data_IF_398682442417
#
_entry.id   IF_398682442417
#
_cell.length_a   1.000
_cell.length_b   1.000
_cell.length_c   1.000
_cell.angle_alpha   90.00
_cell.angle_beta   90.00
_cell.angle_gamma   90.00
#
_symmetry.space_group_name_H-M   'P 1'
#
loop_
_entity.id
_entity.type
_entity.pdbx_description
1 polymer ?
#
# COMPACT_ATOMS: atom_id res chain seq x y z
N UNK A 1 14.43 5.85 -15.51
CA UNK A 1 12.76 5.09 -15.82
C UNK A 1 12.26 6.09 -16.36
N UNK A 2 11.43 6.59 -18.01
CA UNK A 2 10.64 7.41 -17.80
C UNK A 2 9.50 6.78 -17.88
N UNK A 3 7.97 7.32 -17.73
CA UNK A 3 6.82 7.19 -17.97
C UNK A 3 6.16 6.94 -19.29
N UNK A 4 5.39 6.41 -19.98
CA UNK A 4 4.38 5.46 -19.29
C UNK A 4 5.77 4.28 -18.69
N UNK A 5 5.63 3.41 -17.72
CA UNK A 5 6.06 2.52 -17.75
C UNK A 5 5.95 1.23 -18.76
N UNK A 6 4.70 1.00 -18.98
CA UNK A 6 4.68 -0.10 -19.93
C UNK A 6 4.95 0.27 -21.35
N UNK A 7 5.97 1.41 -21.62
CA UNK A 7 6.55 1.41 -22.62
C UNK A 7 7.90 0.65 -22.51
N UNK A 8 8.23 0.13 -21.56
CA UNK A 8 9.67 0.04 -20.86
C UNK A 8 9.97 -1.76 -21.10
N UNK A 9 8.29 -2.14 -19.95
CA UNK A 9 8.26 -3.61 -19.72
C UNK A 9 6.98 -4.04 -19.86
N UNK A 10 6.76 -5.29 -19.61
CA UNK A 10 5.13 -5.48 -19.55
C UNK A 10 4.92 -5.43 -17.98
N UNK A 11 4.14 -5.06 -17.63
CA UNK A 11 3.27 -4.32 -16.44
C UNK A 11 2.21 -5.20 -16.22
N UNK A 12 2.02 -6.10 -14.93
CA UNK A 12 1.14 -7.39 -14.74
C UNK A 12 0.68 -6.91 -13.39
N UNK A 13 -0.82 -7.19 -13.36
CA UNK A 13 -1.64 -7.34 -12.44
C UNK A 13 -1.72 -7.77 -11.09
N UNK A 14 -2.11 -7.71 -10.15
CA UNK A 14 -1.86 -8.56 -8.38
C UNK A 14 -2.24 -9.70 -8.83
N UNK A 15 -2.65 -10.37 -9.98
CA UNK A 15 -2.89 -11.90 -10.00
C UNK A 15 -2.24 -12.23 -11.89
N UNK A 16 -1.31 -11.33 -11.80
CA UNK A 16 -0.19 -11.65 -13.16
C UNK A 16 -0.94 -11.62 -14.15
N UNK A 17 -2.03 -10.62 -14.37
CA UNK A 17 -2.68 -10.45 -16.44
C UNK A 17 -1.88 -9.43 -16.63
N UNK A 18 -1.14 -9.50 -17.75
CA UNK A 18 -0.49 -8.25 -18.39
C UNK A 18 -1.74 -7.54 -19.03
N UNK A 19 -1.13 -6.10 -19.35
CA UNK A 19 -2.32 -4.68 -19.54
C UNK A 19 -2.93 -5.85 -21.20
N UNK A 20 -2.24 -6.26 -22.00
CA UNK A 20 -2.86 -6.15 -23.21
C UNK A 20 -4.01 -7.58 -22.87
N UNK A 21 -4.02 -8.40 -21.75
CA UNK A 21 -5.01 -9.31 -21.59
C UNK A 21 -6.50 -8.99 -20.85
N UNK A 22 -6.17 -7.65 -20.52
CA UNK A 22 -7.24 -6.75 -20.03
C UNK A 22 -8.16 -5.81 -20.83
N UNK A 23 -9.05 -6.73 -21.44
CA UNK A 23 -9.68 -5.89 -22.57
C UNK A 23 -11.08 -5.95 -21.96
N UNK A 24 -11.93 -4.74 -22.60
CA UNK A 24 -13.75 -4.94 -22.38
C UNK A 24 -13.99 -6.17 -22.97
N UNK A 25 -13.54 -7.21 -24.36
CA UNK A 25 -14.33 -8.52 -24.48
C UNK A 25 -13.55 -9.68 -23.09
N UNK A 26 -12.80 -9.36 -22.49
CA UNK A 26 -12.33 -10.22 -21.32
C UNK A 26 -13.20 -10.09 -20.19
N UNK A 27 -13.83 -8.95 -19.92
CA UNK A 27 -14.58 -8.41 -18.80
C UNK A 27 -15.98 -8.80 -19.18
N UNK A 28 -16.61 -8.91 -20.06
CA UNK A 28 -17.79 -9.55 -20.46
C UNK A 28 -17.42 -10.74 -20.26
N UNK A 29 -16.35 -11.66 -21.16
CA UNK A 29 -16.65 -13.27 -20.48
C UNK A 29 -16.35 -13.42 -19.48
N UNK A 30 -16.14 -12.89 -18.84
CA UNK A 30 -15.72 -12.90 -17.34
C UNK A 30 -14.29 -13.61 -16.95
N UNK A 31 -13.48 -13.38 -17.95
CA UNK A 31 -11.90 -13.76 -17.70
C UNK A 31 -11.40 -12.67 -17.24
N UNK A 32 -12.01 -11.77 -17.18
CA UNK A 32 -11.13 -10.53 -15.81
C UNK A 32 -11.98 -10.20 -14.67
N UNK A 33 -11.79 -9.78 -13.42
CA UNK A 33 -12.37 -10.10 -12.47
C UNK A 33 -11.85 -8.51 -12.15
N UNK A 34 -12.60 -8.15 -10.71
CA UNK A 34 -11.86 -6.95 -9.97
C UNK A 34 -10.39 -7.10 -9.74
N UNK A 35 -10.32 -8.53 -9.13
CA UNK A 35 -9.00 -8.97 -8.83
C UNK A 35 -8.01 -8.56 -9.69
N UNK A 36 -8.17 -9.35 -10.72
CA UNK A 36 -7.05 -8.71 -12.20
C UNK A 36 -7.00 -7.03 -12.72
N UNK A 37 -7.75 -6.49 -12.40
CA UNK A 37 -7.69 -5.16 -12.12
C UNK A 37 -6.48 -4.50 -10.91
N UNK A 38 -6.19 -5.28 -9.81
CA UNK A 38 -5.36 -4.38 -8.98
C UNK A 38 -4.32 -4.63 -9.33
N UNK A 39 -3.64 -3.46 -8.59
CA UNK A 39 -2.22 -3.88 -8.88
C UNK A 39 -1.67 -4.27 -8.46
N UNK A 40 -0.53 -4.63 -8.93
CA UNK A 40 0.43 -5.62 -7.87
C UNK A 40 1.58 -4.46 -7.53
N UNK A 41 1.88 -5.66 -6.30
CA UNK A 41 3.04 -5.50 -5.34
C UNK A 41 4.31 -4.71 -6.10
N UNK A 42 4.72 -5.27 -7.08
CA UNK A 42 5.99 -5.09 -8.16
C UNK A 42 5.94 -4.02 -8.98
N UNK A 43 4.52 -3.90 -9.32
CA UNK A 43 4.50 -2.68 -10.20
C UNK A 43 5.09 -1.50 -9.52
N UNK A 44 4.08 -1.59 -8.39
CA UNK A 44 3.93 -0.56 -7.13
C UNK A 44 5.46 0.01 -6.71
N UNK A 45 6.08 -1.12 -6.77
CA UNK A 45 7.63 -0.85 -6.37
C UNK A 45 8.40 -0.16 -7.48
N UNK A 46 8.40 -0.70 -8.97
CA UNK A 46 8.71 -0.33 -9.75
C UNK A 46 8.07 1.69 -10.24
N UNK A 47 7.08 1.74 -9.78
CA UNK A 47 6.81 3.04 -10.17
C UNK A 47 7.41 4.08 -8.93
N UNK A 48 7.55 3.36 -7.65
CA UNK A 48 8.32 3.89 -6.68
C UNK A 48 9.96 4.18 -7.17
N UNK A 49 10.40 3.17 -7.98
CA UNK A 49 11.84 3.11 -8.44
C UNK A 49 12.03 4.23 -9.33
N UNK A 50 10.72 4.47 -10.25
CA UNK A 50 10.73 5.72 -11.52
C UNK A 50 10.55 7.13 -10.80
N UNK A 51 9.94 7.14 -9.83
CA UNK A 51 9.71 8.69 -8.81
C UNK A 51 10.84 8.98 -8.21
N UNK A 52 12.09 8.19 -7.32
CA UNK A 52 12.98 8.23 -6.97
C UNK A 52 13.92 8.65 -8.36
N UNK A 53 14.18 8.27 -9.30
CA UNK A 53 14.97 8.50 -10.49
C UNK A 53 14.40 10.01 -11.29
N UNK A 54 13.12 10.50 -11.03
CA UNK A 54 12.94 11.41 -11.69
C UNK A 54 12.69 12.58 -10.32
N UNK A 55 14.05 12.44 -9.42
CA UNK A 55 13.59 12.65 -7.89
C UNK A 55 12.75 13.49 -7.53
N UNK A 56 11.93 12.52 -7.28
CA UNK A 56 10.57 13.12 -6.39
C UNK A 56 10.58 12.12 -5.00
N UNK A 57 11.50 11.87 -4.12
CA UNK A 57 11.74 10.97 -3.32
C UNK A 57 10.53 10.70 -1.95
N UNK A 58 9.66 11.40 -1.61
CA UNK A 58 8.34 11.76 -1.04
C UNK A 58 7.17 10.96 -1.92
N UNK A 59 7.02 11.00 -3.39
CA UNK A 59 6.35 9.86 -4.37
C UNK A 59 6.93 8.58 -4.44
N UNK A 60 8.24 8.80 -3.96
CA UNK A 60 8.87 6.99 -4.21
C UNK A 60 8.10 6.46 -2.86
N UNK A 61 8.62 7.56 -1.55
CA UNK A 61 7.83 6.54 -0.44
C UNK A 61 6.84 5.92 -0.35
N UNK A 62 5.79 6.90 -0.68
CA UNK A 62 4.63 6.74 -1.21
C UNK A 62 3.89 5.37 -1.78
N UNK A 63 4.94 5.28 -2.65
CA UNK A 63 4.25 4.00 -3.74
C UNK A 63 5.01 2.60 -3.05
N UNK A 64 6.04 3.07 -2.42
CA UNK A 64 6.45 2.27 -1.39
C UNK A 64 5.75 1.50 0.33
N UNK A 65 4.93 2.70 0.81
CA UNK A 65 4.64 2.55 1.37
C UNK A 65 3.20 1.78 0.69
N UNK A 66 2.67 2.14 -0.29
CA UNK A 66 1.77 1.15 -1.15
C UNK A 66 1.75 -0.30 -1.14
N UNK A 67 2.98 -0.02 -2.15
CA UNK A 67 3.01 -1.50 -2.05
C UNK A 67 2.96 -3.03 -0.74
N UNK A 68 3.55 -2.19 0.21
CA UNK A 68 3.02 -2.78 1.42
C UNK A 68 1.48 -3.20 1.63
N UNK A 69 1.27 -2.59 1.50
CA UNK A 69 -0.59 -2.68 1.56
C UNK A 69 -1.20 -3.78 1.22
N UNK A 70 -0.30 -4.03 -0.18
CA UNK A 70 -1.04 -4.65 -1.16
C UNK A 70 -1.36 -6.54 -0.52
N UNK A 71 -0.40 -6.71 0.42
CA UNK A 71 -0.15 -7.85 0.96
C UNK A 71 -1.19 -8.08 2.42
N UNK A 72 -1.63 -6.96 2.94
CA UNK A 72 -2.34 -7.04 3.88
C UNK A 72 -3.98 -7.06 3.66
N UNK A 73 -4.55 -7.89 4.25
CA UNK A 73 -5.95 -8.20 4.55
C UNK A 73 -7.14 -6.81 4.84
N UNK A 74 -7.62 -6.81 3.30
CA UNK A 74 -8.35 -5.43 3.83
C UNK A 74 -9.50 -5.25 5.17
N UNK A 75 -9.01 -6.24 5.68
CA UNK A 75 -10.36 -6.12 7.40
C UNK A 75 -9.20 -5.40 8.05
N UNK A 76 -8.06 -5.97 8.08
CA UNK A 76 -7.06 -5.29 9.07
C UNK A 76 -6.83 -3.82 8.51
N UNK A 77 -6.57 -3.74 7.11
CA UNK A 77 -6.72 -2.01 6.98
C UNK A 77 -8.07 -1.43 7.41
N UNK A 78 -9.03 -1.76 7.19
CA UNK A 78 -10.13 -1.11 7.85
C UNK A 78 -9.94 -0.77 9.16
N UNK A 79 -9.25 -1.79 9.88
CA UNK A 79 -9.22 -1.80 11.53
C UNK A 79 -8.01 -0.83 11.66
N UNK A 80 -6.74 -0.89 10.81
CA UNK A 80 -6.23 0.29 10.90
C UNK A 80 -6.59 1.56 10.99
N UNK A 81 -7.12 1.83 9.93
CA UNK A 81 -7.67 3.34 9.62
C UNK A 81 -8.45 3.26 10.63
N UNK A 82 -9.29 2.75 10.95
CA UNK A 82 -10.10 3.42 12.12
C UNK A 82 -9.45 3.91 13.59
N UNK A 83 -8.62 2.54 13.88
CA UNK A 83 -7.45 2.96 14.97
C UNK A 83 -6.73 4.12 14.80
N UNK A 84 -6.40 4.79 14.02
CA UNK A 84 -5.91 5.92 13.44
C UNK A 84 -6.07 6.79 13.35
N UNK A 85 -7.71 7.23 13.39
CA UNK A 85 -8.52 8.69 13.82
C UNK A 85 -8.51 8.81 15.42
N UNK A 86 -8.37 10.36 15.34
CA UNK A 86 -8.00 10.64 16.65
C UNK A 86 -9.27 10.55 17.95
N UNK A 87 -8.83 10.13 18.92
CA UNK A 87 -9.80 9.43 20.23
C UNK A 87 -10.33 8.14 20.17
N UNK A 88 -9.29 7.47 19.59
CA UNK A 88 -10.05 6.14 19.24
C UNK A 88 -9.35 5.00 20.01
N UNK A 89 -8.09 5.49 19.68
CA UNK A 89 -6.89 3.95 20.18
C UNK A 89 -5.99 4.90 21.82
N UNK A 90 -5.67 4.15 22.33
CA UNK A 90 -4.37 4.49 23.23
C UNK A 90 -2.94 3.48 22.73
N UNK A 91 -2.20 4.28 23.14
CA UNK A 91 -0.57 4.36 22.63
C UNK A 91 -0.09 3.03 22.58
N UNK A 92 -0.52 1.93 23.98
CA UNK A 92 -0.24 0.37 23.38
C UNK A 92 -1.03 -0.47 22.03
N UNK A 93 -2.44 0.16 21.78
CA UNK A 93 -3.14 -0.47 20.77
C UNK A 93 -2.43 -0.20 19.72
N UNK A 94 -1.73 1.74 19.72
CA UNK A 94 -1.07 1.51 17.79
C UNK A 94 0.10 0.86 18.33
N UNK A 95 0.75 0.89 19.13
CA UNK A 95 2.07 -0.30 19.22
C UNK A 95 1.88 -1.65 18.93
N UNK A 96 1.12 -2.13 19.60
CA UNK A 96 0.64 -3.59 18.86
C UNK A 96 0.43 -3.54 17.64
N UNK A 97 -0.17 -2.51 17.08
CA UNK A 97 -1.04 -2.70 15.90
C UNK A 97 0.65 -2.38 14.75
N UNK A 98 1.33 -1.62 14.81
CA UNK A 98 2.64 -1.53 14.65
C UNK A 98 3.41 -2.76 14.28
N UNK A 99 3.44 -3.24 16.03
CA UNK A 99 4.34 -4.64 15.87
C UNK A 99 3.96 -5.50 15.10
N UNK A 100 2.48 -5.79 14.52
CA UNK A 100 2.09 -6.80 13.60
C UNK A 100 1.94 -6.39 12.02
N UNK A 101 2.37 -5.16 12.11
CA UNK A 101 2.33 -4.82 10.51
C UNK A 101 3.60 -5.17 10.59
N UNK A 102 4.62 -5.09 11.16
CA UNK A 102 6.45 -5.46 11.10
C UNK A 102 6.63 -6.45 10.90
N UNK A 103 6.24 -7.76 12.01
CA UNK A 103 5.99 -9.06 12.22
C UNK A 103 5.74 -10.14 11.46
N UNK A 104 4.33 -9.62 11.21
CA UNK A 104 3.10 -10.55 10.65
C UNK A 104 3.13 -10.37 8.70
N UNK A 105 2.93 -9.36 8.63
CA UNK A 105 3.46 -8.88 7.19
C UNK A 105 4.29 -7.96 6.42
N UNK A 106 5.68 -8.01 7.34
CA UNK A 106 6.90 -7.41 7.08
C UNK A 106 6.53 -5.98 5.69
N UNK A 107 5.88 -4.92 7.25
CA UNK A 107 5.58 -3.94 6.41
C UNK A 107 6.23 -2.38 7.41
N UNK A 108 7.23 -2.93 7.35
CA UNK A 108 8.32 -1.79 8.04
C UNK A 108 7.23 0.04 7.84
N UNK A 109 7.41 0.19 6.49
CA UNK A 109 7.19 1.79 6.23
C UNK A 109 5.82 2.16 7.37
N UNK A 110 4.88 1.03 7.14
CA UNK A 110 3.07 1.22 7.53
C UNK A 110 3.56 1.29 9.17
N UNK A 111 4.47 0.66 10.00
CA UNK A 111 4.62 -0.29 11.17
C UNK A 111 5.02 1.44 11.57
N UNK A 112 6.18 1.88 10.99
CA UNK A 112 6.82 3.46 11.28
C UNK A 112 5.84 4.50 11.30
N UNK A 113 5.07 4.40 10.39
CA UNK A 113 3.53 5.53 10.34
C UNK A 113 2.96 5.28 11.54
N UNK A 114 2.67 4.18 12.09
CA UNK A 114 1.38 4.01 12.70
C UNK A 114 2.36 4.39 14.21
N UNK A 115 3.54 3.73 14.54
CA UNK A 115 4.61 4.47 15.78
C UNK A 115 4.51 6.29 15.86
N UNK A 116 4.72 6.79 14.19
CA UNK A 116 5.11 7.73 14.61
C UNK A 116 3.36 9.01 14.95
N UNK A 117 2.08 8.31 14.48
CA UNK A 117 1.17 9.00 14.88
C UNK A 117 0.83 8.66 16.30
N UNK A 118 1.35 7.71 16.47
CA UNK A 118 1.22 7.28 18.02
C UNK A 118 2.18 8.20 18.97
N UNK A 119 3.30 8.46 18.75
CA UNK A 119 3.92 9.67 19.30
C UNK A 119 3.40 11.18 19.13
N UNK A 120 2.72 11.78 18.07
CA UNK A 120 2.47 13.17 17.70
C UNK A 120 1.15 12.63 18.57
N UNK A 121 0.19 11.60 18.77
CA UNK A 121 -1.13 11.62 19.39
C UNK A 121 -0.28 12.00 20.79
N UNK A 122 -0.04 11.57 21.16
CA UNK A 122 0.50 11.50 22.92
C UNK A 122 0.73 12.79 23.20
N UNK A 123 1.56 13.83 22.44
CA UNK A 123 1.61 14.91 22.20
C UNK A 123 0.73 15.83 22.02
N UNK A 124 0.23 15.97 21.93
CA UNK A 124 -1.11 16.23 21.21
C UNK A 124 -2.79 15.76 22.04
N UNK A 125 -2.50 15.12 22.89
CA UNK A 125 -3.54 14.47 23.83
C UNK A 125 -5.14 14.07 23.14
N UNK A 126 -4.61 13.70 22.03
CA UNK A 126 -5.30 13.03 20.77
C UNK A 126 -5.90 11.74 21.40
N UNK A 127 -5.35 11.09 22.01
CA UNK A 127 -5.36 9.14 22.32
C UNK A 127 -6.28 9.34 23.04
N UNK A 128 -6.95 7.96 22.76
CA UNK A 128 -8.46 7.61 23.65
C UNK A 128 -7.89 7.84 25.12
#
# INVERSE_FOLDING_TARGET
MSYPLSAHMDVVSKTGKKQSEITLEAVRRGEVTPEDIKISKDTLLLQGRAARENNRPHLAHNFERAAELVDIPDELLLEMYGKLRPYRSTKPELLGLAETLLNRYNAPICAELVLDAAEVYEKRGILK
#
